data_IF_457276245182
#
_entry.id   IF_457276245182
#
_cell.length_a   1.000
_cell.length_b   1.000
_cell.length_c   1.000
_cell.angle_alpha   90.00
_cell.angle_beta   90.00
_cell.angle_gamma   90.00
#
_symmetry.space_group_name_H-M   'P 1'
#
loop_
_entity.id
_entity.type
_entity.pdbx_description
1 polymer ?
#
# COMPACT_ATOMS: atom_id res chain seq x y z
N UNK A 1 47.52 -11.01 1.97
CA UNK A 1 47.55 -9.75 1.93
C UNK A 1 46.64 -9.35 0.98
N UNK A 2 47.15 -9.92 -0.43
CA UNK A 2 46.69 -9.20 -1.59
C UNK A 2 45.15 -9.40 -2.28
N UNK A 3 44.90 -10.59 -1.30
CA UNK A 3 43.31 -11.06 -2.17
C UNK A 3 42.28 -10.57 -1.42
N UNK A 4 42.11 -9.56 -0.16
CA UNK A 4 41.16 -8.68 0.50
C UNK A 4 41.20 -7.68 -0.17
N UNK A 5 42.23 -7.09 -0.61
CA UNK A 5 42.62 -5.74 -1.29
C UNK A 5 42.13 -5.86 -2.81
N UNK A 6 42.24 -6.78 -3.80
CA UNK A 6 41.32 -7.07 -5.01
C UNK A 6 40.04 -7.22 -4.56
N UNK A 7 39.14 -7.90 -3.62
CA UNK A 7 37.90 -7.78 -3.24
C UNK A 7 37.32 -6.42 -2.97
N UNK A 8 37.19 -5.83 -2.20
CA UNK A 8 37.52 -4.56 -1.95
C UNK A 8 37.40 -3.41 -3.04
N UNK A 9 38.13 -3.42 -3.66
CA UNK A 9 38.41 -3.05 -5.63
C UNK A 9 37.58 -2.84 -6.44
N UNK A 10 36.93 -4.79 -6.37
CA UNK A 10 36.23 -5.27 -7.01
C UNK A 10 34.66 -4.87 -6.21
N UNK A 11 34.58 -4.60 -5.24
CA UNK A 11 33.32 -3.73 -4.64
C UNK A 11 32.88 -2.83 -4.89
N UNK A 12 33.78 -1.77 -4.31
CA UNK A 12 33.67 -0.06 -4.93
C UNK A 12 33.40 -0.48 -5.93
N UNK A 13 34.05 -0.43 -6.56
CA UNK A 13 33.89 -0.05 -8.62
C UNK A 13 32.40 -1.02 -9.16
N UNK A 14 32.00 -1.50 -8.26
CA UNK A 14 30.08 -2.30 -8.56
C UNK A 14 29.45 -1.58 -7.67
N UNK A 15 29.48 -1.06 -6.43
CA UNK A 15 28.54 -0.67 -6.02
C UNK A 15 28.78 1.33 -6.74
N UNK A 16 29.83 1.69 -7.07
CA UNK A 16 30.12 3.09 -8.11
C UNK A 16 29.29 3.06 -9.23
N UNK A 17 28.73 2.02 -9.84
CA UNK A 17 28.17 1.51 -11.18
C UNK A 17 26.69 1.44 -11.05
N UNK A 18 26.78 0.84 -10.07
CA UNK A 18 24.79 0.75 -8.86
C UNK A 18 24.58 2.25 -8.79
N UNK A 19 25.24 3.08 -8.31
CA UNK A 19 25.23 3.93 -7.62
C UNK A 19 24.75 5.10 -8.65
N UNK A 20 25.86 5.23 -9.72
CA UNK A 20 25.74 5.83 -10.90
C UNK A 20 24.35 5.90 -11.79
N UNK A 21 24.04 4.65 -11.91
CA UNK A 21 22.66 4.27 -12.30
C UNK A 21 21.81 4.33 -11.51
N UNK A 22 21.55 4.80 -10.29
CA UNK A 22 20.64 5.24 -9.20
C UNK A 22 20.46 6.77 -9.77
N UNK A 23 21.98 7.43 -9.70
CA UNK A 23 21.69 9.16 -9.94
C UNK A 23 21.45 9.18 -11.24
N UNK A 24 21.67 8.62 -12.23
CA UNK A 24 20.84 8.81 -13.66
C UNK A 24 19.09 8.72 -13.68
N UNK A 25 18.79 7.68 -12.63
CA UNK A 25 17.53 7.20 -12.56
C UNK A 25 16.65 8.22 -12.14
N UNK A 26 17.10 8.33 -11.15
CA UNK A 26 16.86 10.00 -9.85
C UNK A 26 16.16 11.22 -10.34
N UNK A 27 17.19 11.33 -11.36
CA UNK A 27 16.83 12.48 -12.35
C UNK A 27 15.63 12.47 -12.89
N UNK A 28 14.97 10.83 -13.85
CA UNK A 28 14.17 10.54 -14.51
C UNK A 28 12.81 10.30 -13.94
N UNK A 29 12.55 9.38 -12.76
CA UNK A 29 11.62 9.30 -11.96
C UNK A 29 12.03 7.53 -12.33
N UNK A 30 12.26 6.71 -11.54
CA UNK A 30 12.62 4.65 -11.58
C UNK A 30 10.88 4.56 -11.55
N UNK A 31 10.68 3.70 -12.51
CA UNK A 31 9.46 2.90 -12.59
C UNK A 31 9.67 2.10 -11.10
N UNK A 32 8.33 1.45 -11.31
CA UNK A 32 8.45 0.80 -9.86
C UNK A 32 9.28 -1.15 -10.09
N UNK A 33 8.80 -1.12 -11.44
CA UNK A 33 9.99 -2.34 -11.77
C UNK A 33 11.10 -2.11 -12.28
N UNK A 34 11.48 -1.01 -12.48
CA UNK A 34 13.25 -0.67 -12.44
C UNK A 34 14.01 -0.28 -10.67
N UNK A 35 12.62 0.02 -10.04
CA UNK A 35 13.16 0.15 -8.58
C UNK A 35 13.13 -1.37 -7.74
N UNK A 36 12.85 -1.94 -8.17
CA UNK A 36 12.43 -3.38 -7.39
C UNK A 36 13.94 -4.51 -8.34
N UNK A 37 13.63 -4.30 -9.77
CA UNK A 37 14.77 -5.09 -9.89
C UNK A 37 16.35 -4.39 -9.57
N UNK A 38 16.45 -3.51 -8.90
CA UNK A 38 17.62 -2.83 -8.54
C UNK A 38 17.47 -3.49 -6.76
N UNK A 39 16.85 -3.84 -6.33
CA UNK A 39 16.60 -4.36 -5.11
C UNK A 39 16.72 -5.79 -5.22
N UNK A 40 16.29 -6.77 -6.42
CA UNK A 40 16.44 -7.72 -6.78
C UNK A 40 18.31 -8.05 -6.84
N UNK A 41 18.77 -7.34 -7.63
CA UNK A 41 20.13 -7.32 -7.99
C UNK A 41 21.14 -7.19 -6.35
N UNK A 42 20.54 -6.09 -6.01
CA UNK A 42 21.71 -6.10 -4.32
C UNK A 42 21.38 -7.17 -3.99
N UNK A 43 20.36 -7.83 -3.52
CA UNK A 43 19.86 -8.97 -2.84
C UNK A 43 21.02 -9.93 -3.40
N UNK A 44 20.90 -10.25 -4.74
CA UNK A 44 21.50 -11.25 -5.02
C UNK A 44 23.58 -10.84 -5.15
N UNK A 45 23.46 -9.72 -4.73
CA UNK A 45 25.05 -9.60 -4.57
C UNK A 45 25.52 -9.61 -3.23
N UNK A 46 24.78 -9.21 -2.27
CA UNK A 46 24.49 -9.99 -0.47
C UNK A 46 24.85 -11.36 -0.80
N UNK A 47 24.01 -12.54 -1.42
CA UNK A 47 24.25 -13.66 -1.42
C UNK A 47 23.34 -13.96 -0.57
N UNK A 48 23.36 -15.94 -0.55
CA UNK A 48 22.39 -16.23 0.81
C UNK A 48 23.08 -15.75 2.15
N UNK A 49 24.38 -16.17 2.46
CA UNK A 49 24.57 -15.37 3.73
C UNK A 49 23.75 -14.36 4.30
N UNK A 50 22.94 -13.35 3.42
CA UNK A 50 22.28 -12.62 3.78
C UNK A 50 20.76 -13.09 4.82
N UNK A 51 20.31 -14.31 4.68
CA UNK A 51 19.21 -15.21 5.12
C UNK A 51 19.80 -15.99 6.33
N UNK A 52 18.96 -15.61 7.42
CA UNK A 52 18.51 -17.17 8.69
C UNK A 52 17.89 -18.17 8.42
N UNK A 53 18.39 -19.32 8.73
CA UNK A 53 18.24 -20.59 8.93
C UNK A 53 17.77 -20.78 10.57
N UNK A 54 16.44 -21.21 10.80
CA UNK A 54 15.23 -21.40 10.64
C UNK A 54 14.90 -19.66 9.76
N UNK A 55 13.84 -19.27 8.99
CA UNK A 55 13.33 -18.41 8.73
C UNK A 55 12.38 -17.49 9.70
N UNK A 56 12.83 -16.60 10.10
CA UNK A 56 11.46 -15.82 10.79
C UNK A 56 10.89 -14.78 10.60
N UNK A 57 9.60 -14.29 11.04
CA UNK A 57 8.67 -13.10 10.44
C UNK A 57 8.11 -13.43 9.01
N UNK A 58 8.03 -14.49 8.68
CA UNK A 58 7.15 -14.96 7.49
C UNK A 58 6.22 -15.28 7.05
N UNK A 59 5.33 -14.34 6.01
CA UNK A 59 3.74 -14.59 6.09
C UNK A 59 4.03 -15.61 4.65
N UNK A 60 2.96 -16.67 5.24
CA UNK A 60 3.15 -18.05 4.25
C UNK A 60 2.03 -18.34 3.52
N UNK A 61 2.14 -19.07 2.29
CA UNK A 61 0.98 -19.90 1.52
C UNK A 61 -0.25 -20.15 2.57
N UNK A 62 -0.28 -20.62 3.74
CA UNK A 62 -1.35 -21.24 5.17
C UNK A 62 -1.84 -19.62 5.25
N UNK A 63 -1.80 -18.35 5.18
CA UNK A 63 -2.29 -17.33 5.73
C UNK A 63 -3.03 -16.35 4.12
N UNK A 64 -1.78 -16.39 3.29
CA UNK A 64 -2.01 -15.93 2.33
C UNK A 64 -1.37 -16.70 0.81
N UNK A 65 -2.31 -17.28 0.44
CA UNK A 65 -2.32 -17.36 -0.82
C UNK A 65 -1.37 -17.35 -2.12
N UNK A 66 -0.31 -17.72 -2.53
CA UNK A 66 0.56 -16.98 -3.82
C UNK A 66 1.56 -16.19 -2.59
N UNK A 67 2.35 -16.33 -1.45
CA UNK A 67 2.84 -15.82 -0.58
C UNK A 67 3.96 -16.89 -0.87
N UNK A 68 5.38 -16.03 -0.76
CA UNK A 68 6.30 -16.72 -0.88
C UNK A 68 7.36 -17.17 0.70
N UNK A 69 7.58 -17.85 1.08
CA UNK A 69 8.46 -18.42 2.12
C UNK A 69 9.62 -17.93 1.36
N UNK A 70 10.80 -16.73 2.43
CA UNK A 70 12.00 -16.30 1.76
C UNK A 70 12.85 -16.99 2.93
N UNK A 71 14.04 -17.57 2.12
CA UNK A 71 14.94 -19.16 2.77
C UNK A 71 16.26 -18.22 2.08
N UNK A 72 16.31 -17.93 0.69
CA UNK A 72 17.64 -17.86 0.05
C UNK A 72 16.96 -16.63 -1.01
N UNK A 73 18.32 -16.54 -1.98
CA UNK A 73 18.77 -14.81 -2.79
C UNK A 73 17.27 -15.83 -4.00
N UNK A 74 16.81 -16.94 -4.14
CA UNK A 74 16.13 -17.24 -5.50
C UNK A 74 15.45 -17.19 -4.98
N UNK A 75 14.42 -17.50 -4.00
CA UNK A 75 12.77 -17.15 -3.02
C UNK A 75 12.78 -15.30 -3.37
N UNK A 76 13.47 -15.10 -2.53
CA UNK A 76 13.56 -13.20 -2.46
C UNK A 76 12.95 -12.93 -4.11
N UNK A 77 13.80 -13.22 -4.62
CA UNK A 77 14.00 -12.75 -6.07
C UNK A 77 12.49 -12.77 -6.18
N UNK A 78 12.27 -14.53 -6.42
CA UNK A 78 10.86 -14.87 -7.02
C UNK A 78 9.53 -14.18 -6.16
N UNK A 79 9.48 -13.80 -5.03
CA UNK A 79 8.86 -12.95 -4.57
C UNK A 79 8.78 -11.23 -5.00
N UNK A 80 10.05 -10.85 -5.52
CA UNK A 80 10.20 -9.48 -6.12
C UNK A 80 9.98 -9.58 -7.42
N UNK A 81 10.13 -10.56 -7.74
CA UNK A 81 9.53 -10.77 -9.66
C UNK A 81 7.66 -10.70 -10.07
N UNK A 82 7.24 -11.50 -8.79
CA UNK A 82 5.65 -11.51 -8.50
C UNK A 82 5.14 -9.83 -8.23
N UNK A 83 5.92 -9.15 -7.44
CA UNK A 83 5.53 -7.82 -7.04
C UNK A 83 5.78 -6.75 -8.39
N UNK A 84 6.71 -7.02 -9.17
CA UNK A 84 6.80 -6.53 -10.42
C UNK A 84 5.88 -6.90 -11.49
N UNK A 85 4.98 -8.61 -11.63
CA UNK A 85 4.72 -9.01 -13.05
C UNK A 85 3.27 -8.19 -12.10
N UNK A 86 2.81 -8.37 -11.02
CA UNK A 86 1.04 -8.01 -10.77
C UNK A 86 1.37 -6.26 -10.95
N UNK A 87 2.84 -5.68 -10.87
CA UNK A 87 2.25 -4.02 -10.82
C UNK A 87 2.30 -3.73 -12.33
N UNK A 88 3.25 -4.21 -13.37
CA UNK A 88 3.56 -4.03 -14.64
C UNK A 88 3.53 -5.39 -15.79
N UNK A 89 3.58 -6.18 -15.22
CA UNK A 89 3.32 -7.25 -16.02
C UNK A 89 4.77 -7.69 -16.00
N UNK A 90 5.05 -8.43 -17.52
CA UNK A 90 6.12 -9.14 -17.74
C UNK A 90 6.74 -8.04 -19.00
N UNK A 91 8.43 -8.24 -19.94
CA UNK A 91 8.69 -7.56 -20.78
C UNK A 91 8.25 -8.31 -22.11
N UNK A 92 7.30 -9.39 -22.02
CA UNK A 92 6.53 -9.66 -23.09
C UNK A 92 5.27 -9.85 -23.22
N UNK A 93 4.48 -9.51 -22.13
CA UNK A 93 3.09 -9.54 -21.92
C UNK A 93 2.56 -8.90 -20.43
N UNK A 94 1.08 -8.29 -20.78
CA UNK A 94 0.65 -7.54 -20.27
C UNK A 94 -0.05 -8.50 -18.85
N UNK A 95 0.13 -10.02 -18.74
CA UNK A 95 -0.61 -10.46 -17.92
C UNK A 95 0.25 -10.73 -17.03
N UNK A 96 -0.20 -10.86 -15.53
CA UNK A 96 0.67 -11.05 -14.78
C UNK A 96 0.43 -12.65 -14.83
N UNK A 97 1.77 -13.27 -13.93
CA UNK A 97 1.69 -14.41 -14.16
C UNK A 97 1.13 -15.66 -12.90
N UNK A 98 1.40 -14.60 -11.68
CA UNK A 98 0.95 -15.37 -10.41
C UNK A 98 -0.38 -13.82 -10.48
N UNK A 99 -1.44 -14.48 -10.47
CA UNK A 99 -2.54 -13.43 -9.63
C UNK A 99 -3.62 -13.57 -10.44
N UNK A 100 -4.93 -12.91 -10.13
CA UNK A 100 -6.47 -13.63 -10.36
C UNK A 100 -7.18 -13.37 -11.66
N UNK A 101 -6.73 -11.68 -11.59
CA UNK A 101 -7.31 -10.42 -12.71
C UNK A 101 -6.32 -10.64 -14.27
N UNK A 102 -6.00 -11.45 -14.93
CA UNK A 102 -5.38 -11.91 -15.94
C UNK A 102 -4.06 -11.00 -16.26
N UNK A 103 -4.39 -9.22 -15.96
CA UNK A 103 -3.37 -8.11 -16.79
C UNK A 103 -3.08 -7.80 -15.31
N UNK A 104 -1.99 -7.38 -15.71
CA UNK A 104 -1.13 -6.44 -14.71
C UNK A 104 -1.70 -5.00 -14.23
N UNK A 105 -1.66 -4.41 -13.25
CA UNK A 105 -2.52 -3.02 -12.86
C UNK A 105 -2.12 -2.19 -13.67
N UNK A 106 -0.63 -1.69 -14.38
CA UNK A 106 -1.02 -0.73 -15.38
C UNK A 106 -1.60 -1.04 -16.58
N UNK A 107 -2.18 -2.28 -16.60
CA UNK A 107 -3.19 -2.41 -18.44
C UNK A 107 -4.58 -2.37 -17.41
N UNK A 108 -4.76 -2.81 -16.41
CA UNK A 108 -6.23 -2.52 -15.90
C UNK A 108 -6.18 -0.96 -16.01
N UNK A 109 -5.89 0.02 -14.89
CA UNK A 109 -5.80 0.97 -14.84
C UNK A 109 -5.91 1.84 -16.24
N UNK A 110 -4.60 1.13 -17.14
CA UNK A 110 -5.10 2.10 -18.65
C UNK A 110 -6.78 1.90 -19.40
N UNK A 111 -6.77 0.81 -19.07
CA UNK A 111 -8.42 0.06 -19.60
C UNK A 111 -9.36 1.14 -19.29
N UNK A 112 -9.00 1.21 -18.26
CA UNK A 112 -10.33 2.51 -17.46
C UNK A 112 -10.18 3.95 -18.29
N UNK A 113 -8.88 4.45 -18.00
CA UNK A 113 -8.23 5.37 -18.98
C UNK A 113 -9.17 5.55 -20.32
N UNK A 114 -8.55 4.45 -21.31
CA UNK A 114 -8.94 4.41 -22.56
C UNK A 114 -10.56 4.19 -23.00
N UNK A 115 -11.18 3.60 -21.77
CA UNK A 115 -12.56 3.44 -21.49
C UNK A 115 -13.04 1.96 -22.49
N UNK A 116 -11.78 1.52 -22.88
CA UNK A 116 -12.02 0.34 -23.56
C UNK A 116 -11.29 -0.67 -23.09
N UNK A 117 -11.71 -2.10 -22.85
CA UNK A 117 -10.90 -3.86 -22.76
C UNK A 117 -9.99 -3.79 -23.66
N UNK A 118 -8.63 -3.78 -23.10
CA UNK A 118 -7.41 -5.03 -23.42
C UNK A 118 -7.72 -5.95 -24.70
N UNK A 119 -7.18 -6.20 -25.33
CA UNK A 119 -7.55 -7.71 -26.06
C UNK A 119 -6.56 -7.80 -26.99
N UNK A 120 -6.00 -9.14 -26.96
CA UNK A 120 -4.92 -9.67 -27.99
C UNK A 120 -5.47 -9.80 -29.43
N UNK A 121 -4.76 -9.49 -30.25
CA UNK A 121 -5.04 -10.13 -31.38
C UNK A 121 -3.43 -10.36 -32.27
N UNK A 122 -3.16 -10.96 -33.54
CA UNK A 122 -2.24 -10.81 -34.52
C UNK A 122 -0.55 -10.11 -34.36
N UNK A 123 -1.40 -8.89 -33.94
CA UNK A 123 -0.58 -7.50 -34.19
C UNK A 123 0.09 -7.29 -32.41
N UNK A 124 -0.66 -7.91 -31.85
CA UNK A 124 -0.05 -7.46 -30.36
C UNK A 124 -1.54 -7.47 -29.22
N UNK A 125 -1.24 -6.10 -28.75
CA UNK A 125 -2.44 -5.63 -27.67
C UNK A 125 -3.18 -4.34 -27.68
N UNK A 126 -4.22 -4.24 -27.75
CA UNK A 126 -4.64 -2.80 -27.90
C UNK A 126 -5.75 -2.85 -27.43
N UNK A 127 -6.25 -1.12 -26.52
CA UNK A 127 -7.47 -0.91 -26.13
C UNK A 127 -8.52 -1.06 -27.35
N UNK A 128 -8.63 -2.16 -27.86
CA UNK A 128 -9.76 -1.81 -29.19
C UNK A 128 -11.07 -2.72 -28.59
N UNK A 129 -11.07 -3.68 -27.60
CA UNK A 129 -12.20 -4.10 -26.93
C UNK A 129 -13.38 -3.63 -26.57
N UNK A 130 -13.98 -4.21 -25.88
CA UNK A 130 -15.74 -4.20 -25.08
C UNK A 130 -15.39 -2.37 -24.50
N UNK A 131 -16.47 -1.57 -24.85
CA UNK A 131 -16.20 -0.24 -24.04
C UNK A 131 -16.57 -0.65 -22.92
N UNK A 132 -16.16 0.24 -21.87
CA UNK A 132 -16.03 0.10 -20.13
C UNK A 132 -17.11 1.56 -20.07
N UNK A 133 -18.10 1.06 -19.80
CA UNK A 133 -19.11 2.57 -19.81
C UNK A 133 -19.29 2.94 -17.88
N UNK A 134 -18.39 4.43 -17.95
CA UNK A 134 -18.31 5.16 -16.80
C UNK A 134 -19.50 6.10 -17.02
N UNK A 135 -19.58 6.47 -15.61
CA UNK A 135 -20.82 7.34 -15.37
C UNK A 135 -20.06 8.60 -14.72
N UNK A 136 -19.44 9.65 -15.25
CA UNK A 136 -19.23 10.68 -14.50
C UNK A 136 -19.77 11.21 -13.67
N UNK A 137 -21.37 11.25 -13.50
CA UNK A 137 -22.63 11.63 -12.36
C UNK A 137 -22.57 10.90 -11.40
N UNK A 138 -22.34 9.57 -11.57
CA UNK A 138 -22.19 8.77 -10.55
C UNK A 138 -21.08 8.57 -9.67
N UNK A 139 -20.03 9.64 -9.68
CA UNK A 139 -19.04 9.75 -9.20
C UNK A 139 -19.20 11.09 -8.09
N UNK A 140 -19.09 10.43 -6.67
CA UNK A 140 -19.32 11.10 -5.22
C UNK A 140 -18.82 12.64 -5.05
N UNK A 141 -18.96 13.78 -5.45
CA UNK A 141 -18.08 14.48 -5.08
C UNK A 141 -17.31 14.81 -3.38
N UNK A 142 -16.20 14.41 -3.47
CA UNK A 142 -14.68 14.59 -2.29
C UNK A 142 -14.20 15.26 -2.08
N UNK A 143 -13.53 15.94 -1.25
CA UNK A 143 -12.59 16.97 -0.99
C UNK A 143 -11.14 15.92 -1.30
N UNK A 144 -10.10 16.81 -2.09
CA UNK A 144 -9.14 16.29 -2.39
C UNK A 144 -7.89 16.21 -0.92
N UNK A 145 -7.39 15.48 -0.64
CA UNK A 145 -6.38 15.32 1.10
C UNK A 145 -7.19 15.83 1.94
N UNK A 146 -8.21 15.70 2.17
CA UNK A 146 -9.02 16.17 3.13
C UNK A 146 -8.16 15.61 4.91
N UNK A 147 -8.18 16.78 5.74
CA UNK A 147 -7.47 16.75 7.01
C UNK A 147 -9.04 16.92 8.08
N UNK A 148 -8.42 16.19 9.08
CA UNK A 148 -9.22 16.38 10.44
C UNK A 148 -9.76 17.74 10.57
N UNK A 149 -9.06 18.62 10.55
CA UNK A 149 -9.49 20.36 10.70
C UNK A 149 -10.58 20.68 9.70
N UNK A 150 -10.51 20.54 8.42
CA UNK A 150 -11.15 20.05 7.58
C UNK A 150 -13.14 20.48 7.90
N UNK A 151 -13.30 19.85 8.93
CA UNK A 151 -14.64 19.31 9.58
C UNK A 151 -14.77 20.15 10.94
N UNK A 152 -15.65 20.52 11.32
CA UNK A 152 -16.53 21.53 12.43
C UNK A 152 -16.20 20.63 13.51
N UNK A 153 -15.54 21.01 14.45
CA UNK A 153 -15.11 20.38 15.96
C UNK A 153 -16.89 20.01 16.46
N UNK A 154 -17.06 19.35 17.35
CA UNK A 154 -17.99 18.55 17.55
C UNK A 154 -19.13 17.60 16.61
N UNK A 155 -18.57 18.17 15.17
CA UNK A 155 -19.44 17.54 14.18
C UNK A 155 -19.15 15.53 14.08
N UNK A 156 -20.13 15.20 13.48
CA UNK A 156 -20.69 14.19 13.28
C UNK A 156 -19.17 13.60 12.22
N UNK A 157 -18.94 14.81 11.39
CA UNK A 157 -17.96 14.28 10.29
C UNK A 157 -16.65 14.14 10.55
N UNK A 158 -16.43 15.07 11.90
CA UNK A 158 -15.01 14.99 12.65
C UNK A 158 -14.99 13.69 13.35
N UNK A 159 -16.20 13.15 13.82
CA UNK A 159 -16.41 12.31 14.48
C UNK A 159 -15.49 10.86 13.82
N UNK A 160 -16.56 10.49 12.22
CA UNK A 160 -16.06 9.73 11.42
C UNK A 160 -15.01 9.63 11.08
N UNK A 161 -14.38 10.48 10.79
CA UNK A 161 -13.09 11.06 10.77
C UNK A 161 -11.80 10.41 11.44
N UNK A 162 -12.07 10.69 12.66
CA UNK A 162 -11.44 10.62 13.84
C UNK A 162 -11.34 8.93 14.27
N UNK A 163 -12.57 8.46 13.93
CA UNK A 163 -13.19 6.78 13.55
C UNK A 163 -11.86 6.20 13.06
N UNK A 164 -12.26 6.73 11.76
CA UNK A 164 -11.27 6.13 10.49
C UNK A 164 -9.78 6.44 10.70
N UNK A 165 -9.25 7.65 11.07
CA UNK A 165 -7.98 7.44 10.86
C UNK A 165 -7.48 6.22 12.50
N UNK A 166 -8.34 6.10 13.37
CA UNK A 166 -7.87 5.25 14.43
C UNK A 166 -7.83 4.20 14.17
N UNK A 167 -8.90 3.38 13.47
CA UNK A 167 -8.64 2.43 12.43
C UNK A 167 -7.48 2.12 11.71
N UNK A 168 -7.05 3.08 11.04
CA UNK A 168 -6.07 3.36 10.05
C UNK A 168 -5.08 3.18 10.95
N UNK A 169 -4.69 4.30 11.68
CA UNK A 169 -4.13 3.60 12.55
C UNK A 169 -3.60 2.55 13.36
N UNK A 170 -4.81 1.97 14.02
CA UNK A 170 -4.81 0.10 14.49
C UNK A 170 -4.16 -0.53 13.55
N UNK A 171 -4.72 -0.41 11.99
CA UNK A 171 -4.08 -1.46 11.18
C UNK A 171 -2.44 -1.35 10.38
N UNK A 172 -1.98 -0.24 10.65
CA UNK A 172 -0.68 -0.10 10.91
C UNK A 172 0.02 -0.76 12.01
N UNK A 173 -0.47 -0.47 13.10
CA UNK A 173 0.27 -1.18 14.10
C UNK A 173 -0.06 -2.58 14.07
N UNK A 174 -1.11 -2.98 13.69
CA UNK A 174 -1.08 -4.36 13.87
C UNK A 174 -0.49 -5.13 12.54
N UNK A 175 -0.25 -4.39 11.55
CA UNK A 175 0.65 -5.28 10.28
C UNK A 175 1.79 -5.15 11.32
N UNK A 176 2.89 -3.68 11.59
CA UNK A 176 3.93 -4.00 12.38
C UNK A 176 4.31 -5.07 13.14
N UNK A 177 3.01 -5.25 14.07
CA UNK A 177 3.44 -6.21 15.12
C UNK A 177 3.61 -7.88 14.28
N UNK A 178 2.63 -8.11 12.98
CA UNK A 178 2.62 -9.47 12.60
C UNK A 178 4.04 -9.35 11.77
N UNK A 179 4.21 -8.22 11.04
CA UNK A 179 5.43 -8.38 9.96
C UNK A 179 6.74 -8.39 10.69
N UNK A 180 6.72 -8.36 12.51
CA UNK A 180 7.63 -8.71 13.39
C UNK A 180 7.67 -9.63 14.23
N UNK A 181 6.80 -10.70 13.73
CA UNK A 181 6.75 -12.41 14.35
C UNK A 181 5.58 -12.58 15.10
N UNK A 182 4.50 -12.09 15.53
CA UNK A 182 3.69 -11.78 16.58
C UNK A 182 3.03 -12.34 15.84
N UNK A 183 2.62 -13.71 16.89
CA UNK A 183 0.93 -14.43 16.32
C UNK A 183 0.58 -14.25 15.08
N UNK A 184 0.97 -15.78 14.15
CA UNK A 184 0.25 -15.78 12.83
C UNK A 184 -0.80 -15.12 12.47
N UNK A 185 -1.52 -16.30 13.53
CA UNK A 185 -3.36 -16.45 12.81
C UNK A 185 -4.02 -15.29 13.50
N UNK A 186 -4.06 -14.90 14.70
CA UNK A 186 -5.26 -13.96 15.09
C UNK A 186 -5.25 -12.67 14.94
N UNK A 187 -3.35 -12.46 14.36
CA UNK A 187 -3.17 -11.40 14.20
C UNK A 187 -3.65 -11.32 12.51
N UNK A 188 -3.16 -11.76 11.72
CA UNK A 188 -3.61 -11.81 10.33
C UNK A 188 -5.30 -11.73 10.28
N UNK A 189 -6.10 -12.35 10.79
CA UNK A 189 -7.18 -12.20 11.11
C UNK A 189 -8.01 -10.75 11.75
N UNK A 190 -6.98 -10.23 12.50
CA UNK A 190 -6.90 -8.61 13.15
C UNK A 190 -6.73 -7.88 12.24
N UNK A 191 -5.93 -8.24 11.34
CA UNK A 191 -5.33 -7.06 9.98
C UNK A 191 -6.49 -7.29 8.91
N UNK A 192 -6.81 -8.37 8.56
CA UNK A 192 -8.28 -8.58 7.73
C UNK A 192 -9.33 -7.43 8.22
N UNK A 193 -9.87 -8.05 9.52
CA UNK A 193 -11.00 -7.13 10.60
C UNK A 193 -11.07 -5.31 9.92
N UNK A 194 -9.77 -4.98 10.22
CA UNK A 194 -9.55 -3.61 10.20
C UNK A 194 -9.61 -3.16 8.55
N UNK A 195 -8.91 -3.76 7.80
CA UNK A 195 -8.90 -3.43 6.04
C UNK A 195 -11.17 -3.69 5.75
N UNK A 196 -11.73 -4.68 6.46
CA UNK A 196 -12.84 -4.45 6.27
C UNK A 196 -14.04 -3.38 6.63
N UNK A 197 -13.62 -3.05 7.78
CA UNK A 197 -13.42 -1.58 9.03
C UNK A 197 -13.38 -0.64 8.54
N UNK A 198 -12.30 -0.34 7.49
CA UNK A 198 -11.83 0.96 6.51
C UNK A 198 -12.20 1.03 5.34
N UNK A 199 -12.73 -0.31 4.66
CA UNK A 199 -13.51 0.02 3.69
C UNK A 199 -15.08 0.35 3.92
N UNK A 200 -15.57 0.02 5.07
CA UNK A 200 -17.05 0.30 5.38
C UNK A 200 -17.23 1.82 5.76
N UNK A 201 -15.99 1.97 6.75
CA UNK A 201 -15.98 3.80 7.07
C UNK A 201 -15.82 4.48 6.10
N UNK A 202 -14.89 4.61 5.23
CA UNK A 202 -14.69 5.45 4.25
C UNK A 202 -15.62 5.12 3.16
N UNK A 203 -16.29 4.47 2.86
CA UNK A 203 -17.70 4.23 2.09
C UNK A 203 -19.32 4.71 2.19
N UNK A 204 -19.07 4.72 4.16
CA UNK A 204 -19.84 5.15 4.82
C UNK A 204 -19.97 6.91 4.41
N UNK A 205 -18.60 7.35 4.61
CA UNK A 205 -18.46 8.85 4.80
C UNK A 205 -18.64 9.54 3.28
N UNK A 206 -17.70 8.62 2.40
CA UNK A 206 -18.17 9.54 1.29
C UNK A 206 -19.17 9.10 0.38
N UNK A 207 -20.40 8.39 0.92
CA UNK A 207 -21.50 8.24 0.51
C UNK A 207 -22.38 8.80 0.83
N UNK A 208 -22.03 10.05 1.83
CA UNK A 208 -23.03 10.72 2.60
C UNK A 208 -23.68 10.29 4.14
N UNK A 209 -22.66 9.44 4.57
CA UNK A 209 -23.38 9.25 6.00
C UNK A 209 -21.76 9.76 6.67
N UNK A 210 -22.19 10.57 7.88
CA UNK A 210 -23.68 10.66 8.60
C UNK A 210 -24.54 11.64 8.08
N UNK A 211 -24.14 12.44 7.32
CA UNK A 211 -24.96 14.07 7.09
C UNK A 211 -24.72 14.09 5.53
N UNK A 212 -25.81 13.68 4.67
CA UNK A 212 -26.05 13.32 3.22
C UNK A 212 -26.13 15.19 2.74
N UNK A 213 -26.67 15.77 3.49
CA UNK A 213 -26.17 17.33 3.29
C UNK A 213 -24.83 17.91 3.10
N UNK A 214 -24.04 17.28 3.55
CA UNK A 214 -22.94 17.79 4.00
C UNK A 214 -22.44 18.28 2.60
N UNK A 215 -21.39 19.03 2.35
CA UNK A 215 -20.53 19.09 0.63
C UNK A 215 -19.31 20.33 0.90
N UNK A 216 -18.74 19.37 0.35
CA UNK A 216 -18.22 18.22 0.13
C UNK A 216 -18.48 16.83 0.70
N UNK A 217 -18.94 15.49 0.22
CA UNK A 217 -19.42 14.58 1.21
C UNK A 217 -17.73 14.22 2.03
N UNK A 218 -17.90 14.51 3.31
CA UNK A 218 -16.73 13.90 4.00
C UNK A 218 -15.89 12.19 3.46
N UNK A 219 -14.77 12.85 3.79
CA UNK A 219 -13.79 11.41 3.20
C UNK A 219 -12.57 11.28 4.11
N UNK A 220 -11.39 10.38 3.89
CA UNK A 220 -11.03 9.95 4.86
C UNK A 220 -9.96 10.78 4.36
N UNK A 221 -8.75 11.07 6.06
CA UNK A 221 -7.62 11.73 5.90
C UNK A 221 -6.32 11.24 5.84
N UNK A 222 -6.66 9.96 6.73
CA UNK A 222 -5.54 9.07 6.69
C UNK A 222 -4.51 9.68 7.98
N UNK A 223 -4.47 10.10 8.88
CA UNK A 223 -4.05 11.05 9.96
C UNK A 223 -3.38 10.15 10.89
N UNK A 224 -2.41 10.32 11.33
CA UNK A 224 -2.20 9.01 12.67
C UNK A 224 -3.36 9.61 13.82
N UNK A 225 -3.86 8.70 14.52
CA UNK A 225 -4.93 8.93 15.34
C UNK A 225 -4.51 7.73 16.67
N UNK A 226 -3.56 8.07 17.88
CA UNK A 226 -2.98 6.63 18.23
C UNK A 226 -4.33 7.07 19.32
N UNK A 227 -5.14 7.42 19.36
CA UNK A 227 -5.71 7.46 20.84
C UNK A 227 -7.25 7.44 20.25
N UNK A 228 -8.11 6.23 21.41
CA UNK A 228 -9.74 6.14 21.06
C UNK A 228 -10.44 7.25 20.85
N UNK A 229 -11.22 7.77 19.79
CA UNK A 229 -11.93 9.06 19.73
C UNK A 229 -12.73 8.60 20.94
N UNK A 230 -13.14 8.03 21.05
CA UNK A 230 -14.59 7.23 22.47
C UNK A 230 -13.90 6.86 23.48
N UNK A 231 -12.72 6.86 24.05
CA UNK A 231 -12.28 7.24 25.15
C UNK A 231 -12.36 7.87 25.77
N UNK A 232 -12.37 8.13 27.26
CA UNK A 232 -12.38 8.92 28.36
C UNK A 232 -11.43 10.19 28.24
N UNK A 233 -10.05 9.55 27.34
CA UNK A 233 -9.05 10.54 27.52
C UNK A 233 -9.45 11.55 26.03
N UNK A 234 -10.08 11.09 24.95
CA UNK A 234 -10.69 11.88 24.16
C UNK A 234 -11.00 12.95 24.41
N UNK A 235 -12.53 12.86 25.28
CA UNK A 235 -13.46 13.29 25.97
C UNK A 235 -13.17 14.57 27.21
N UNK A 236 -11.77 14.41 27.47
CA UNK A 236 -11.06 15.39 28.09
C UNK A 236 -10.64 16.63 27.20
N UNK A 237 -10.14 16.03 25.56
CA UNK A 237 -9.35 16.67 25.17
C UNK A 237 -10.53 17.46 24.00
N UNK A 238 -11.46 17.00 24.40
CA UNK A 238 -12.28 17.46 23.18
C UNK A 238 -13.61 18.96 23.22
N UNK A 239 -13.68 19.13 24.63
CA UNK A 239 -14.48 20.15 25.69
C UNK A 239 -15.04 20.13 27.24
N UNK A 240 -14.19 21.15 27.97
CA UNK A 240 -15.25 21.68 28.59
C UNK A 240 -15.43 23.32 28.24
N UNK A 241 -16.21 23.59 27.84
CA UNK A 241 -16.23 25.13 27.38
C UNK A 241 -16.19 26.15 28.69
N UNK A 242 -15.73 26.91 28.82
CA UNK A 242 -15.17 27.39 29.64
C UNK A 242 -16.40 28.44 30.80
N UNK A 243 -17.46 28.11 30.55
CA UNK A 243 -18.68 28.45 30.36
C UNK A 243 -19.40 27.70 31.47
N UNK A 244 -18.91 26.50 31.57
CA UNK A 244 -19.73 24.92 32.20
C UNK A 244 -18.38 24.52 33.29
N UNK A 245 -17.38 25.28 33.75
CA UNK A 245 -16.96 25.03 34.91
C UNK A 245 -17.07 25.18 36.31
N UNK A 246 -17.56 24.54 37.27
CA UNK A 246 -18.47 24.78 38.27
C UNK A 246 -17.30 26.21 39.00
N UNK A 247 -17.22 27.26 39.18
CA UNK A 247 -17.09 28.13 40.44
C UNK A 247 -16.01 27.39 41.29
N UNK A 248 -14.34 27.53 40.93
CA UNK A 248 -13.65 27.62 42.62
C UNK A 248 -13.12 28.57 43.25
#
# INVERSE_FOLDING_TARGET
MTDVQHSLRTWKARFRATSALLEIDAARGLTIGQFYSLISNMIGEVGDKAFINPPRNQIGPALMPDAVIVTNVATAQQAIRTIVEEGEGTSKSPTEVVGRYRYAHYYRLMQIKQGRKLVKDQSGYSYSGDSIVFDPSGVYDVPGNPKVADYPSGSAQRRACNNFNYTYTSLLKTLHALFNGQTPGDRFNAVIGLMMSLKAQATAMMSGIPNPAAKPLPAPSFEYQPVDPGSAQAFDAQTIPSELQPNR
#
